data_IF_822239241839
#
_entry.id   IF_822239241839
#
_cell.length_a   1.000
_cell.length_b   1.000
_cell.length_c   1.000
_cell.angle_alpha   90.00
_cell.angle_beta   90.00
_cell.angle_gamma   90.00
#
_symmetry.space_group_name_H-M   'P 1'
#
loop_
_entity.id
_entity.type
_entity.pdbx_description
1 polymer ?
#
# COMPACT_ATOMS: atom_id res chain seq x y z
N UNK A 1 31.14 -15.56 -7.66
CA UNK A 1 31.11 -14.32 -7.12
C UNK A 1 31.57 -14.01 -5.61
N UNK A 2 32.40 -12.89 -6.24
CA UNK A 2 33.35 -12.51 -4.01
C UNK A 2 31.91 -11.22 -3.49
N UNK A 3 31.64 -11.73 -2.25
CA UNK A 3 30.97 -10.27 -1.70
C UNK A 3 31.90 -9.73 -1.17
N UNK A 4 31.96 -8.44 -0.70
CA UNK A 4 32.49 -7.60 -0.03
C UNK A 4 31.71 -7.14 0.88
N UNK A 5 32.32 -7.16 2.42
CA UNK A 5 32.17 -6.06 3.45
C UNK A 5 30.99 -4.45 2.58
N UNK A 6 31.90 -3.95 1.80
CA UNK A 6 30.95 -2.95 1.04
C UNK A 6 29.77 -3.41 0.72
N UNK A 7 29.53 -3.81 0.38
CA UNK A 7 28.53 -4.73 -0.79
C UNK A 7 27.43 -5.39 0.35
N UNK A 8 27.53 -5.85 1.83
CA UNK A 8 26.80 -6.18 2.86
C UNK A 8 26.50 -4.92 3.21
N UNK A 9 27.37 -4.14 3.83
CA UNK A 9 26.68 -2.92 4.07
C UNK A 9 25.32 -2.25 3.42
N UNK A 10 25.80 -1.85 2.16
CA UNK A 10 24.60 -1.62 0.91
C UNK A 10 23.91 -2.30 1.24
N UNK A 11 23.84 -3.73 1.36
CA UNK A 11 22.36 -4.72 1.53
C UNK A 11 21.47 -4.27 2.47
N UNK A 12 22.35 -4.51 3.53
CA UNK A 12 21.38 -3.81 4.66
C UNK A 12 21.19 -2.66 5.44
N UNK A 13 21.68 -1.37 4.88
CA UNK A 13 20.85 -0.20 4.51
C UNK A 13 19.84 0.09 3.55
N UNK A 14 19.99 -0.89 2.25
CA UNK A 14 18.97 -0.96 1.21
C UNK A 14 17.22 -1.30 2.10
N UNK A 15 18.05 -3.09 2.92
CA UNK A 15 17.07 -3.76 3.76
C UNK A 15 16.31 -2.78 4.83
N UNK A 16 17.28 -1.62 5.70
CA UNK A 16 16.58 -0.52 6.65
C UNK A 16 15.62 0.28 6.25
N UNK A 17 16.00 0.85 4.81
CA UNK A 17 15.41 1.88 4.30
C UNK A 17 14.19 1.57 3.65
N UNK A 18 13.85 0.35 2.86
CA UNK A 18 12.89 -0.73 2.77
C UNK A 18 11.67 -0.53 3.84
N UNK A 19 12.29 -1.29 4.50
CA UNK A 19 11.69 -1.35 5.76
C UNK A 19 10.81 0.24 6.64
N UNK A 20 11.94 0.67 6.45
CA UNK A 20 11.35 1.91 7.06
C UNK A 20 10.09 2.70 5.95
N UNK A 21 10.58 2.90 4.84
CA UNK A 21 9.16 2.99 4.15
C UNK A 21 8.08 2.17 4.26
N UNK A 22 7.99 0.70 4.40
CA UNK A 22 6.91 -0.30 4.39
C UNK A 22 6.38 0.53 5.85
N UNK A 23 7.16 0.66 7.21
CA UNK A 23 6.57 1.10 8.65
C UNK A 23 5.90 2.42 8.72
N UNK A 24 6.08 3.50 7.39
CA UNK A 24 5.49 4.67 6.92
C UNK A 24 4.01 4.16 6.14
N UNK A 25 4.03 3.31 5.72
CA UNK A 25 2.99 2.92 5.03
C UNK A 25 1.97 2.01 5.99
N UNK A 26 2.21 1.08 6.68
CA UNK A 26 1.45 0.97 7.37
C UNK A 26 0.86 1.44 8.70
N UNK A 27 1.85 2.82 9.00
CA UNK A 27 1.10 3.95 9.87
C UNK A 27 0.06 4.54 9.52
N UNK A 28 0.12 4.99 7.97
CA UNK A 28 -0.75 5.46 7.31
C UNK A 28 -2.37 4.38 7.05
N UNK A 29 -1.79 3.35 6.69
CA UNK A 29 -2.77 2.20 6.88
C UNK A 29 -3.91 2.29 8.39
N UNK A 30 -3.18 2.49 9.33
CA UNK A 30 -3.46 2.48 10.81
C UNK A 30 -4.41 3.65 11.16
N UNK A 31 -3.80 4.91 10.90
CA UNK A 31 -4.39 5.96 10.96
C UNK A 31 -5.57 6.48 10.06
N UNK A 32 -5.64 5.95 8.80
CA UNK A 32 -7.40 5.94 8.07
C UNK A 32 -7.94 5.21 8.23
N UNK A 33 -7.24 3.91 9.17
CA UNK A 33 -8.04 2.84 9.28
C UNK A 33 -8.83 2.17 7.61
N UNK A 34 -8.30 2.21 6.86
CA UNK A 34 -8.68 2.42 5.90
C UNK A 34 -7.49 1.07 4.83
N UNK A 35 -7.67 -0.40 4.66
CA UNK A 35 -6.39 -1.46 4.05
C UNK A 35 -6.02 -0.57 2.41
N UNK A 36 -6.77 0.45 2.18
CA UNK A 36 -6.34 0.74 0.51
C UNK A 36 -6.21 2.24 0.80
N UNK A 37 -5.34 3.21 0.81
CA UNK A 37 -5.42 4.72 0.93
C UNK A 37 -5.53 5.11 -0.56
N UNK A 38 -4.29 4.44 -1.20
CA UNK A 38 -3.99 5.11 -2.63
C UNK A 38 -4.74 3.64 -3.61
N UNK A 39 -5.03 4.50 -5.18
CA UNK A 39 -5.27 3.46 -5.97
C UNK A 39 -3.73 2.74 -6.98
N UNK A 40 -2.86 2.74 -6.23
CA UNK A 40 -1.34 2.43 -6.32
C UNK A 40 -1.41 1.09 -5.41
N UNK A 41 -1.88 0.87 -4.53
CA UNK A 41 -1.25 0.41 -3.41
C UNK A 41 -2.41 -1.16 -3.69
N UNK A 42 -3.59 -1.49 -4.47
CA UNK A 42 -4.19 -2.35 -5.16
C UNK A 42 -5.29 -2.10 -6.12
N UNK A 43 -4.73 -1.60 -7.36
CA UNK A 43 -5.77 -1.26 -8.13
C UNK A 43 -7.59 -2.15 -8.55
N UNK A 44 -6.71 -3.54 -8.22
CA UNK A 44 -8.01 -4.18 -8.38
C UNK A 44 -8.94 -4.38 -7.25
N UNK A 45 -8.52 -4.10 -5.80
CA UNK A 45 -9.28 -3.98 -4.88
C UNK A 45 -10.00 -2.82 -4.80
N UNK A 46 -9.15 -1.67 -5.74
CA UNK A 46 -10.01 -0.52 -5.74
C UNK A 46 -10.86 -0.24 -7.29
N UNK A 47 -10.78 -1.12 -8.03
CA UNK A 47 -11.82 -0.82 -8.96
C UNK A 47 -12.82 -1.54 -8.19
N UNK A 48 -12.98 -2.64 -7.23
CA UNK A 48 -14.18 -3.69 -7.53
C UNK A 48 -15.01 -2.55 -5.97
N UNK A 49 -14.02 -1.84 -5.35
CA UNK A 49 -14.80 -0.92 -4.40
C UNK A 49 -15.48 0.58 -4.73
N UNK A 50 -14.61 0.69 -6.19
CA UNK A 50 -15.62 1.75 -6.71
C UNK A 50 -16.83 1.63 -7.46
N UNK A 51 -17.24 -0.17 -8.08
CA UNK A 51 -18.49 -0.68 -8.70
C UNK A 51 -19.31 -1.30 -7.56
N UNK A 52 -19.14 -1.19 -5.90
CA UNK A 52 -19.71 -1.51 -5.21
C UNK A 52 -20.04 -0.34 -4.99
N UNK A 53 -19.58 1.04 -4.59
CA UNK A 53 -19.47 2.16 -4.54
C UNK A 53 -20.75 2.45 -5.70
N UNK A 54 -20.66 2.65 -6.83
CA UNK A 54 -21.51 3.05 -7.81
C UNK A 54 -22.49 2.81 -7.49
N UNK A 55 -22.58 0.93 -7.38
CA UNK A 55 -23.54 0.61 -7.49
C UNK A 55 -24.49 0.59 -5.76
N UNK A 56 -24.70 0.97 -5.06
CA UNK A 56 -24.73 1.62 -4.19
C UNK A 56 -25.58 2.94 -4.17
N UNK A 57 -24.82 3.80 -4.80
CA UNK A 57 -25.41 4.88 -5.05
C UNK A 57 -26.16 5.06 -5.86
N UNK A 58 -26.50 4.40 -6.91
CA UNK A 58 -27.78 3.93 -7.83
C UNK A 58 -28.80 3.68 -6.99
N UNK A 59 -28.49 2.49 -6.22
CA UNK A 59 -29.81 1.57 -5.18
C UNK A 59 -30.39 3.07 -4.32
N UNK A 60 -29.82 4.08 -3.84
CA UNK A 60 -29.74 5.44 -3.10
C UNK A 60 -30.82 6.14 -4.05
N UNK A 61 -30.02 6.58 -5.28
CA UNK A 61 -30.96 7.17 -6.08
C UNK A 61 -32.58 6.48 -6.59
N UNK A 62 -32.34 5.54 -6.76
CA UNK A 62 -33.99 5.00 -7.07
C UNK A 62 -35.04 4.59 -5.87
N UNK A 63 -34.37 4.73 -4.50
CA UNK A 63 -34.92 4.93 -3.12
C UNK A 63 -35.52 6.18 -2.74
#
# INVERSE_FOLDING_TARGET
MRVTNRMLNNITLNNINHNLTKMGEFQQQLSSGCRVNKPSDDPIAVTKLLMVKSTLAFHEQYT
#
